data_IF_524359298372
#
_entry.id   IF_524359298372
#
_cell.length_a   1.000
_cell.length_b   1.000
_cell.length_c   1.000
_cell.angle_alpha   90.00
_cell.angle_beta   90.00
_cell.angle_gamma   90.00
#
_symmetry.space_group_name_H-M   'P 1'
#
loop_
_entity.id
_entity.type
_entity.pdbx_description
1 polymer ?
#
# COMPACT_ATOMS: atom_id res chain seq x y z
N UNK A 1 0.81 13.31 -21.43
CA UNK A 1 -0.14 12.73 -21.53
C UNK A 1 -0.68 11.87 -21.33
N UNK A 2 0.05 10.65 -20.48
CA UNK A 2 -0.17 9.42 -20.39
C UNK A 2 -1.06 9.99 -18.65
N UNK A 3 -0.03 10.39 -17.82
CA UNK A 3 -0.26 10.77 -16.59
C UNK A 3 -1.79 11.15 -16.15
N UNK A 4 -1.88 12.08 -16.97
CA UNK A 4 -3.43 13.03 -16.85
C UNK A 4 -4.77 12.01 -17.13
N UNK A 5 -4.26 11.22 -18.03
CA UNK A 5 -5.12 9.58 -18.63
C UNK A 5 -5.05 8.82 -17.62
N UNK A 6 -4.17 8.22 -17.08
CA UNK A 6 -4.25 7.53 -15.98
C UNK A 6 -5.18 8.04 -14.62
N UNK A 7 -4.79 9.37 -14.16
CA UNK A 7 -5.93 9.91 -13.26
C UNK A 7 -7.16 10.05 -13.47
N UNK A 8 -7.53 10.61 -14.54
CA UNK A 8 -9.09 10.40 -15.34
C UNK A 8 -9.42 8.68 -14.78
N UNK A 9 -8.34 7.58 -15.60
CA UNK A 9 -9.51 6.70 -15.56
C UNK A 9 -9.53 5.99 -13.86
N UNK A 10 -8.47 6.32 -12.89
CA UNK A 10 -8.76 6.07 -11.91
C UNK A 10 -9.42 6.92 -10.77
N UNK A 11 -9.79 7.79 -10.81
CA UNK A 11 -10.95 8.76 -10.57
C UNK A 11 -12.11 7.91 -10.89
N UNK A 12 -12.19 7.45 -12.19
CA UNK A 12 -13.46 6.59 -13.06
C UNK A 12 -13.31 5.08 -12.28
N UNK A 13 -12.89 4.60 -11.47
CA UNK A 13 -12.30 3.54 -11.08
C UNK A 13 -12.38 2.83 -11.98
N UNK A 14 -11.57 3.31 -12.97
CA UNK A 14 -11.56 1.78 -14.40
C UNK A 14 -9.62 1.52 -13.97
N UNK A 15 -10.03 1.06 -12.98
CA UNK A 15 -8.16 0.65 -12.74
C UNK A 15 -7.52 0.11 -13.84
N UNK A 16 -7.74 -0.68 -14.13
CA UNK A 16 -7.02 -1.39 -15.80
C UNK A 16 -6.48 -0.57 -16.59
N UNK A 17 -7.72 0.43 -16.99
CA UNK A 17 -6.98 1.28 -17.75
C UNK A 17 -5.63 2.15 -17.43
N UNK A 18 -6.51 2.77 -16.12
CA UNK A 18 -5.45 3.75 -15.16
C UNK A 18 -4.22 2.98 -14.79
N UNK A 19 -3.80 1.46 -15.06
CA UNK A 19 -2.60 0.88 -14.76
C UNK A 19 -2.07 0.82 -16.15
N UNK A 20 -2.72 0.60 -16.87
CA UNK A 20 -1.95 0.98 -18.43
C UNK A 20 -1.06 1.90 -18.82
N UNK A 21 -1.84 3.15 -18.02
CA UNK A 21 -1.56 4.85 -18.07
C UNK A 21 -0.43 5.12 -17.58
N UNK A 22 -0.33 4.34 -16.40
CA UNK A 22 1.15 4.82 -14.91
C UNK A 22 1.72 3.63 -15.50
N UNK A 23 1.75 2.66 -15.76
CA UNK A 23 3.19 1.65 -16.31
C UNK A 23 3.84 2.42 -17.74
N UNK A 24 3.28 3.01 -18.56
CA UNK A 24 3.95 4.04 -19.56
C UNK A 24 4.30 5.21 -18.35
N UNK A 25 3.73 5.92 -17.99
CA UNK A 25 4.42 6.78 -17.34
C UNK A 25 5.80 6.70 -16.47
N UNK A 26 5.79 5.18 -15.54
CA UNK A 26 7.17 4.71 -15.71
C UNK A 26 8.11 4.59 -16.27
N UNK A 27 7.70 3.87 -16.96
CA UNK A 27 8.66 3.59 -18.62
C UNK A 27 9.67 4.84 -18.54
N UNK A 28 9.18 6.22 -18.87
CA UNK A 28 10.02 7.19 -18.65
C UNK A 28 10.37 8.11 -17.29
N UNK A 29 9.96 7.93 -15.90
CA UNK A 29 10.02 8.58 -15.40
C UNK A 29 9.93 7.42 -14.18
N UNK A 30 10.68 6.44 -14.22
CA UNK A 30 10.79 5.20 -12.72
C UNK A 30 10.72 5.45 -11.85
N UNK A 31 11.10 6.67 -11.11
CA UNK A 31 10.88 7.26 -10.18
C UNK A 31 10.08 8.19 -8.88
N UNK A 32 9.02 8.30 -10.21
CA UNK A 32 7.96 8.88 -9.78
C UNK A 32 7.03 8.38 -8.87
N UNK A 33 7.13 8.26 -7.37
CA UNK A 33 6.45 7.78 -6.23
C UNK A 33 5.25 7.95 -6.05
N UNK A 34 4.62 8.98 -7.01
CA UNK A 34 3.40 9.37 -7.05
C UNK A 34 2.45 8.12 -7.62
N UNK A 35 3.06 8.06 -9.23
CA UNK A 35 2.34 7.21 -9.59
C UNK A 35 2.69 5.87 -9.29
N UNK A 36 3.66 5.58 -8.51
CA UNK A 36 3.78 4.27 -8.11
C UNK A 36 2.84 4.44 -6.73
N UNK A 37 2.40 5.03 -5.93
CA UNK A 37 1.08 4.70 -5.11
C UNK A 37 -0.08 4.18 -5.71
N UNK A 38 -0.49 5.19 -7.42
CA UNK A 38 -1.20 5.34 -7.51
C UNK A 38 -1.75 3.97 -8.50
N UNK A 39 -0.09 3.02 -8.62
CA UNK A 39 -0.57 2.22 -9.73
C UNK A 39 -0.09 0.75 -8.63
N UNK A 40 -0.22 0.88 -7.52
CA UNK A 40 0.09 -0.37 -6.32
C UNK A 40 -1.28 -0.58 -6.11
N UNK A 41 -2.43 0.83 -5.71
CA UNK A 41 -4.00 0.63 -6.02
C UNK A 41 -4.34 -0.22 -7.13
N UNK A 42 -3.66 0.24 -8.25
CA UNK A 42 -4.72 -0.22 -9.54
C UNK A 42 -4.08 -2.09 -9.38
N UNK A 43 -2.76 -2.06 -9.21
CA UNK A 43 -2.28 -3.38 -8.88
C UNK A 43 -2.88 -4.05 -8.11
N UNK A 44 -3.26 -3.68 -7.06
CA UNK A 44 -4.17 -4.46 -5.95
C UNK A 44 -5.62 -4.57 -6.15
N UNK A 45 -6.49 -4.00 -7.40
CA UNK A 45 -7.65 -3.75 -7.57
C UNK A 45 -8.12 -4.75 -8.99
N UNK A 46 -6.56 -4.97 -10.01
CA UNK A 46 -6.39 -5.76 -10.85
C UNK A 46 -6.29 -7.17 -10.21
N UNK A 47 -5.91 -7.52 -9.16
CA UNK A 47 -5.51 -9.10 -8.68
C UNK A 47 -4.32 -9.18 -9.28
N UNK A 48 -3.49 -7.97 -9.67
CA UNK A 48 -1.82 -8.57 -9.94
C UNK A 48 -0.84 -8.21 -7.97
N UNK A 49 -1.37 -8.91 -6.87
CA UNK A 49 -0.95 -8.71 -5.69
C UNK A 49 0.66 -8.72 -5.46
N UNK A 50 0.90 -10.02 -6.74
CA UNK A 50 2.44 -9.56 -6.40
C UNK A 50 3.53 -8.65 -6.72
N UNK A 51 2.88 -8.04 -8.15
CA UNK A 51 3.08 -6.71 -8.56
C UNK A 51 3.12 -5.57 -7.89
N UNK A 52 1.95 -5.30 -7.34
CA UNK A 52 1.33 -4.68 -5.71
C UNK A 52 2.47 -4.57 -4.66
N UNK A 53 2.69 -5.43 -4.46
CA UNK A 53 3.69 -5.70 -3.25
C UNK A 53 5.16 -5.24 -3.65
N UNK A 54 5.53 -6.09 -4.86
CA UNK A 54 7.26 -5.19 -4.74
C UNK A 54 7.12 -4.15 -5.13
N UNK A 55 5.97 -3.17 -6.08
CA UNK A 55 6.14 -1.90 -6.07
C UNK A 55 5.95 -1.50 -4.89
N UNK A 56 5.15 -1.82 -3.96
CA UNK A 56 5.09 -1.30 -2.66
C UNK A 56 6.35 -1.48 -1.20
N UNK A 57 7.24 -2.59 -1.91
CA UNK A 57 8.12 -2.97 -0.92
C UNK A 57 9.24 -1.79 -1.05
N UNK A 58 9.32 -1.69 -2.79
CA UNK A 58 10.15 -0.89 -3.19
C UNK A 58 10.34 1.21 -2.38
N UNK A 59 9.00 1.15 -2.13
CA UNK A 59 8.81 2.40 -1.97
C UNK A 59 8.72 2.77 0.04
N UNK A 60 8.23 1.72 0.26
CA UNK A 60 8.67 1.36 1.96
C UNK A 60 10.22 1.59 2.85
N UNK A 61 10.72 0.48 1.35
CA UNK A 61 12.18 0.42 2.10
C UNK A 61 12.83 1.86 1.88
N UNK A 62 12.64 2.49 0.34
CA UNK A 62 13.22 3.93 0.18
C UNK A 62 12.57 4.41 1.08
N UNK A 63 11.47 5.65 1.95
CA UNK A 63 10.64 5.78 2.24
C UNK A 63 9.75 5.66 3.08
N UNK A 64 9.25 5.43 4.15
CA UNK A 64 7.95 4.86 4.15
C UNK A 64 7.00 5.93 4.40
N UNK A 65 7.68 7.58 4.37
CA UNK A 65 6.70 8.59 4.64
C UNK A 65 5.88 8.88 3.03
N UNK A 66 6.59 8.50 2.11
CA UNK A 66 6.03 8.65 1.02
C UNK A 66 4.59 8.28 0.99
N UNK A 67 4.49 6.80 1.70
CA UNK A 67 3.06 6.02 1.83
C UNK A 67 2.29 6.53 3.05
N UNK A 68 3.08 6.91 3.97
CA UNK A 68 2.44 7.16 5.24
C UNK A 68 1.83 8.62 5.38
N UNK A 69 2.22 9.93 4.80
CA UNK A 69 1.98 11.19 4.63
C UNK A 69 1.15 11.47 3.34
N UNK A 70 0.39 10.67 2.63
CA UNK A 70 0.04 10.86 1.65
C UNK A 70 -1.54 11.04 1.54
N UNK A 71 -1.53 12.37 1.58
CA UNK A 71 -2.82 12.80 1.62
C UNK A 71 -4.04 12.40 1.26
N UNK A 72 -4.78 11.54 1.40
CA UNK A 72 -5.70 11.14 0.93
C UNK A 72 -6.83 12.01 0.29
N UNK A 73 -7.45 13.09 0.33
CA UNK A 73 -8.06 14.28 0.24
C UNK A 73 -7.24 15.09 -1.03
N UNK A 74 -6.36 15.14 -1.43
CA UNK A 74 -5.41 15.14 -2.17
C UNK A 74 -4.90 14.67 -3.04
N UNK A 75 -4.71 13.49 -2.76
CA UNK A 75 -4.54 12.37 -3.88
C UNK A 75 -5.73 11.51 -4.69
N UNK A 76 -6.68 11.81 -3.87
CA UNK A 76 -8.09 10.99 -4.12
C UNK A 76 -8.10 9.60 -4.09
N UNK A 77 -7.47 9.27 -2.86
CA UNK A 77 -7.03 7.23 -2.83
C UNK A 77 -8.18 7.11 -2.62
N UNK A 78 -8.87 5.89 -3.13
CA UNK A 78 -10.12 4.90 -2.67
C UNK A 78 -10.08 4.33 -1.69
N UNK A 79 -8.71 4.58 -1.07
CA UNK A 79 -8.23 3.51 0.43
C UNK A 79 -9.40 3.18 1.01
N UNK A 80 -10.10 4.36 1.80
CA UNK A 80 -11.35 4.58 2.22
C UNK A 80 -12.46 3.66 1.98
N UNK A 81 -12.80 3.40 0.64
CA UNK A 81 -13.91 2.98 0.12
C UNK A 81 -13.40 1.62 0.27
N UNK A 82 -12.44 0.93 -0.50
CA UNK A 82 -11.50 0.00 -0.47
C UNK A 82 -11.79 -0.88 0.81
N UNK A 83 -11.16 0.07 1.68
CA UNK A 83 -10.89 -0.43 3.31
C UNK A 83 -12.43 -1.07 3.27
N UNK A 84 -13.18 -0.28 2.95
CA UNK A 84 -14.96 -0.64 3.53
C UNK A 84 -15.13 -1.61 2.84
N UNK A 85 -14.80 -2.38 1.81
CA UNK A 85 -15.66 -3.08 1.04
C UNK A 85 -14.75 -4.40 1.42
N UNK A 86 -13.51 -4.39 1.67
CA UNK A 86 -12.60 -5.46 2.08
C UNK A 86 -12.53 -5.87 3.88
N UNK A 87 -12.61 -4.66 4.51
CA UNK A 87 -11.79 -4.40 5.76
C UNK A 87 -12.76 -5.37 6.77
N UNK A 88 -14.05 -6.19 6.65
CA UNK A 88 -14.40 -6.93 7.13
C UNK A 88 -13.67 -8.01 7.64
N UNK A 89 -12.02 -8.53 6.86
CA UNK A 89 -11.49 -9.17 6.50
C UNK A 89 -10.46 -9.15 8.03
N UNK A 90 -10.26 -10.65 8.78
CA UNK A 90 -9.54 -10.42 10.00
C UNK A 90 -8.00 -11.08 9.68
N UNK A 91 -6.77 -10.21 10.01
CA UNK A 91 -5.70 -10.75 10.10
C UNK A 91 -5.50 -12.60 10.45
N UNK A 92 -6.33 -13.38 11.22
CA UNK A 92 -6.31 -14.65 12.12
C UNK A 92 -7.38 -14.82 11.41
N UNK A 93 -8.14 -14.84 10.49
CA UNK A 93 -9.50 -15.03 9.56
C UNK A 93 -8.90 -16.04 8.62
N UNK A 94 -9.74 -17.34 7.99
CA UNK A 94 -9.75 -17.95 6.82
C UNK A 94 -9.71 -17.30 5.71
N UNK A 95 -8.63 -16.65 5.24
CA UNK A 95 -8.28 -15.67 4.06
C UNK A 95 -7.17 -15.92 3.55
N UNK A 96 -7.59 -15.89 1.96
CA UNK A 96 -6.05 -15.77 1.08
C UNK A 96 -4.94 -15.21 1.46
N UNK A 97 -3.79 -15.82 1.30
CA UNK A 97 -2.25 -14.91 1.67
C UNK A 97 -2.48 -13.92 0.80
N UNK A 98 -2.95 -13.79 -0.30
CA UNK A 98 -2.95 -12.90 -1.52
C UNK A 98 -4.04 -11.75 -0.85
N UNK A 99 -5.04 -11.79 -0.44
CA UNK A 99 -5.86 -11.23 0.39
C UNK A 99 -5.62 -10.48 1.68
N UNK A 100 -4.79 -10.91 2.51
CA UNK A 100 -4.03 -10.46 3.53
C UNK A 100 -2.94 -9.61 3.00
N UNK A 101 -2.25 -9.58 2.36
CA UNK A 101 -1.08 -9.00 1.60
C UNK A 101 -1.75 -7.63 0.96
N UNK A 102 -3.05 -7.86 0.21
CA UNK A 102 -3.91 -6.91 -0.07
C UNK A 102 -4.04 -5.73 0.81
N UNK A 103 -4.74 -6.13 2.21
CA UNK A 103 -5.42 -5.47 3.17
C UNK A 103 -4.16 -4.58 3.55
N UNK A 104 -3.04 -5.57 3.69
CA UNK A 104 -1.64 -4.80 4.68
C UNK A 104 -1.10 -3.70 3.87
N UNK A 105 -1.09 -3.80 2.77
CA UNK A 105 -0.85 -2.73 1.92
C UNK A 105 -2.22 -1.47 1.96
N UNK A 106 -3.20 -2.10 2.16
CA UNK A 106 -4.21 -1.06 1.80
C UNK A 106 -4.17 0.05 3.09
N UNK A 107 -4.12 -0.83 4.10
CA UNK A 107 -3.91 -0.49 5.36
C UNK A 107 -2.76 0.53 5.87
N UNK A 108 -1.70 0.73 4.94
CA UNK A 108 -0.99 1.72 5.35
C UNK A 108 -0.72 3.01 5.05
N UNK A 109 -1.92 3.27 3.64
CA UNK A 109 -2.31 4.48 3.55
C UNK A 109 -2.90 5.13 4.32
N UNK A 110 -3.78 4.31 5.40
CA UNK A 110 -4.72 5.03 6.79
C UNK A 110 -4.38 4.55 7.94
N UNK A 111 -4.14 3.82 8.23
CA UNK A 111 -3.44 3.23 9.23
C UNK A 111 -2.31 2.19 9.74
N UNK A 112 -1.17 2.63 9.89
CA UNK A 112 -0.31 2.05 10.26
C UNK A 112 -0.14 0.60 10.94
N UNK A 113 -0.53 0.83 12.44
CA UNK A 113 -1.04 -0.03 13.60
C UNK A 113 -1.98 -1.65 12.58
N UNK A 114 -2.85 -1.35 11.99
CA UNK A 114 -3.75 -2.24 11.10
C UNK A 114 -2.68 -2.79 10.30
N UNK A 115 -1.74 -2.18 9.40
CA UNK A 115 -0.92 -2.74 8.20
C UNK A 115 -0.06 -3.45 8.89
N UNK A 116 0.77 -3.05 10.00
CA UNK A 116 1.31 -3.63 10.90
C UNK A 116 1.08 -5.23 11.26
N UNK A 117 -0.61 -4.89 11.98
CA UNK A 117 -1.30 -6.28 12.14
C UNK A 117 -0.82 -7.62 10.98
N UNK A 118 -1.45 -7.09 10.01
CA UNK A 118 -1.69 -7.81 8.56
C UNK A 118 -0.14 -8.56 8.37
N UNK A 119 0.92 -7.52 8.06
CA UNK A 119 2.12 -8.17 7.73
C UNK A 119 2.84 -8.79 9.00
N UNK A 120 2.30 -8.64 10.23
CA UNK A 120 2.63 -9.39 11.24
C UNK A 120 2.52 -11.37 11.42
N UNK A 121 1.19 -11.21 11.10
CA UNK A 121 0.77 -12.11 10.39
C UNK A 121 1.25 -13.16 9.85
N UNK A 122 1.22 -12.30 8.02
CA UNK A 122 1.97 -12.68 7.36
C UNK A 122 3.30 -13.28 7.90
N UNK A 123 4.13 -12.69 8.69
CA UNK A 123 5.63 -13.27 8.46
C UNK A 123 5.22 -14.55 9.76
N UNK A 124 4.17 -14.60 10.24
CA UNK A 124 4.25 -15.87 10.98
C UNK A 124 3.86 -17.52 10.22
N UNK A 125 3.36 -16.69 8.93
CA UNK A 125 3.16 -17.79 8.10
C UNK A 125 3.91 -18.73 7.64
N UNK A 126 3.81 -20.24 7.51
CA UNK A 126 5.23 -21.21 7.28
C UNK A 126 5.36 -20.64 5.83
N UNK A 127 6.60 -20.44 5.43
CA UNK A 127 6.99 -19.92 4.00
C UNK A 127 7.39 -18.38 3.94
N UNK A 128 7.08 -17.25 5.02
CA UNK A 128 7.05 -16.31 4.69
C UNK A 128 8.48 -15.43 4.01
N UNK A 129 7.77 -14.58 3.10
CA UNK A 129 8.90 -13.83 2.08
C UNK A 129 9.85 -13.01 3.11
N UNK A 130 10.87 -13.02 3.07
CA UNK A 130 12.25 -11.71 3.41
C UNK A 130 11.86 -10.94 3.65
N UNK A 131 10.74 -10.07 2.37
CA UNK A 131 10.49 -8.55 1.99
C UNK A 131 9.40 -8.43 3.23
N UNK A 132 8.40 -9.36 4.00
CA UNK A 132 7.45 -9.32 4.14
C UNK A 132 7.62 -8.99 5.50
N UNK A 133 8.99 -9.71 6.06
CA UNK A 133 9.95 -9.28 7.33
C UNK A 133 10.36 -8.10 7.51
N UNK A 134 10.83 -7.73 6.76
CA UNK A 134 11.61 -6.23 6.55
C UNK A 134 10.33 -5.11 6.75
N UNK A 135 9.21 -5.71 5.73
CA UNK A 135 7.90 -4.74 5.61
C UNK A 135 7.61 -4.36 6.92
N UNK A 136 7.36 -6.04 7.98
CA UNK A 136 6.74 -5.79 9.02
C UNK A 136 7.64 -4.55 10.16
N UNK A 137 8.98 -4.94 9.97
CA UNK A 137 9.92 -4.29 10.90
C UNK A 137 9.89 -2.64 10.53
N UNK A 138 10.02 -2.31 9.61
CA UNK A 138 9.97 -0.73 9.00
C UNK A 138 8.81 -0.13 10.29
N UNK A 139 7.21 -1.07 9.53
CA UNK A 139 6.36 -0.78 10.02
C UNK A 139 6.33 -0.56 12.02
N UNK A 140 7.25 -1.69 12.29
CA UNK A 140 7.16 -1.29 13.98
C UNK A 140 8.39 -0.44 14.17
N UNK A 141 9.41 0.35 13.76
CA UNK A 141 10.05 1.17 14.11
C UNK A 141 9.18 2.52 14.02
N UNK A 142 8.64 2.98 12.56
CA UNK A 142 7.76 3.63 12.67
C UNK A 142 6.65 3.84 13.53
N UNK A 143 6.09 2.99 14.18
CA UNK A 143 5.00 3.06 15.04
C UNK A 143 6.07 3.07 16.39
N UNK A 144 7.05 3.21 16.82
CA UNK A 144 7.63 3.02 18.04
C UNK A 144 8.26 4.27 17.95
N UNK A 145 8.44 5.47 16.90
CA UNK A 145 9.44 6.66 16.83
C UNK A 145 7.98 7.52 17.00
N UNK A 146 6.52 6.91 16.38
CA UNK A 146 5.28 7.78 16.52
C UNK A 146 5.15 7.94 17.74
N UNK A 147 5.36 7.01 19.17
CA UNK A 147 5.29 6.74 20.59
C UNK A 147 6.07 7.48 21.27
N UNK A 148 8.06 7.93 21.11
CA UNK A 148 8.31 8.39 21.75
C UNK A 148 8.04 10.10 21.51
N UNK A 149 7.74 10.08 20.02
CA UNK A 149 7.18 11.61 19.94
C UNK A 149 6.56 12.21 21.75
N UNK A 150 5.25 11.50 21.30
CA UNK A 150 4.44 11.75 22.31
C UNK A 150 4.95 11.59 23.91
N UNK A 151 5.53 10.98 24.27
CA UNK A 151 6.28 10.77 25.35
C UNK A 151 7.42 11.37 25.70
N UNK A 152 8.05 12.25 24.63
CA UNK A 152 8.88 13.79 24.89
C UNK A 152 8.17 14.60 25.21
N UNK A 153 6.90 15.18 24.86
CA UNK A 153 6.25 16.56 24.58
C UNK A 153 4.96 16.37 25.60
N UNK A 154 5.34 15.43 26.82
CA UNK A 154 3.97 15.37 27.75
C UNK A 154 5.27 15.52 29.11
#
# INVERSE_FOLDING_TARGET
>A
MSEMLGNQYFLSRNYLKAKEAYEKVLEFDPENDFIKKRLIICYTQTGEINKAFDLFYEIVKKDIEVITKTDIVGDDCPCPELISKYGNIKPAGECSHDSKLMLGILWLFCNTNKSYEFFDNLANEEGSNYKINEVRNLLKERINQSKEYYSNNN
#
